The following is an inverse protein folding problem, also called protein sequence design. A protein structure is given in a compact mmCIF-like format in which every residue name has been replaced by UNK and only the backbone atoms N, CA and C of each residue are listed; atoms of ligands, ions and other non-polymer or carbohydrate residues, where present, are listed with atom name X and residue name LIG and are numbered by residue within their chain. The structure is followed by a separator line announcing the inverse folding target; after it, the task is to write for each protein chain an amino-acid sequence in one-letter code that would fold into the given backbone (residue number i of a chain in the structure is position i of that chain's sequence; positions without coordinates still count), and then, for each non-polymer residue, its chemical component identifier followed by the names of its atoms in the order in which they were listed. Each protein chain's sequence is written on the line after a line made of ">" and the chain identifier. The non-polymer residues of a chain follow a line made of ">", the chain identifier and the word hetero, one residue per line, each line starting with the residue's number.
data_IF_552738108253
#
_entry.id   IF_552738108253
#
_cell.length_a   1.000
_cell.length_b   1.000
_cell.length_c   1.000
_cell.angle_alpha   90.00
_cell.angle_beta   90.00
_cell.angle_gamma   90.00
#
_symmetry.space_group_name_H-M   'P 1'
#
loop_
_entity.id
_entity.type
_entity.pdbx_description
1 polymer ?
#
# COMPACT_ATOMS: atom_id res chain seq x y z
N UNK A 1 -9.37 -9.60 -21.18
CA UNK A 1 -9.32 -10.77 -20.48
C UNK A 1 -9.55 -12.10 -20.65
N UNK A 2 -10.62 -13.07 -21.26
CA UNK A 2 -11.15 -13.62 -21.76
C UNK A 2 -10.00 -14.79 -22.46
N UNK A 3 -9.16 -14.00 -23.60
CA UNK A 3 -8.44 -14.80 -24.71
C UNK A 3 -6.99 -14.84 -23.79
N UNK A 4 -6.76 -14.53 -22.91
CA UNK A 4 -5.42 -14.68 -22.27
C UNK A 4 -4.21 -13.75 -23.37
N UNK A 5 -4.63 -13.43 -24.16
CA UNK A 5 -3.92 -13.07 -25.53
C UNK A 5 -2.74 -11.95 -25.20
N UNK A 6 -1.30 -12.25 -25.46
CA UNK A 6 -0.49 -11.35 -25.09
C UNK A 6 -0.33 -10.39 -25.86
N UNK A 7 -0.93 -9.15 -25.69
CA UNK A 7 -0.92 -7.45 -26.30
C UNK A 7 0.69 -6.62 -26.50
N UNK A 8 1.11 -6.67 -25.45
CA UNK A 8 2.46 -6.06 -24.88
C UNK A 8 3.17 -6.62 -24.21
N UNK A 9 4.43 -6.57 -24.46
CA UNK A 9 5.64 -6.68 -23.01
C UNK A 9 6.28 -6.07 -22.90
N UNK A 10 7.04 -4.97 -21.89
CA UNK A 10 7.88 -4.22 -21.62
C UNK A 10 8.60 -4.74 -20.66
N UNK A 11 10.13 -4.05 -20.79
CA UNK A 11 11.17 -4.45 -19.24
C UNK A 11 11.30 -3.73 -18.06
N UNK A 12 11.26 -3.84 -16.80
CA UNK A 12 11.07 -3.43 -16.23
C UNK A 12 12.98 -3.04 -15.48
N UNK A 13 13.33 -3.44 -16.33
CA UNK A 13 15.47 -3.09 -16.29
C UNK A 13 15.55 -1.53 -16.17
N UNK A 14 15.99 -1.09 -15.45
CA UNK A 14 16.42 0.33 -15.20
C UNK A 14 17.22 0.62 -13.98
N UNK A 15 16.97 1.93 -13.92
CA UNK A 15 17.83 2.70 -12.82
C UNK A 15 17.00 2.76 -11.43
N UNK A 16 17.77 2.58 -9.98
CA UNK A 16 17.22 2.58 -8.87
C UNK A 16 16.76 4.29 -8.87
N UNK A 17 16.02 4.26 -7.82
CA UNK A 17 15.43 5.86 -7.72
C UNK A 17 16.17 6.20 -6.85
N UNK A 18 17.24 5.65 -5.77
CA UNK A 18 18.51 6.50 -5.18
C UNK A 18 19.57 7.22 -5.34
N UNK A 19 20.03 5.38 -6.30
CA UNK A 19 21.80 6.05 -6.53
C UNK A 19 21.65 6.03 -7.88
N UNK A 20 20.62 5.68 -9.00
CA UNK A 20 20.66 5.56 -10.52
C UNK A 20 21.72 4.73 -11.23
N UNK A 21 21.66 4.06 -10.05
CA UNK A 21 22.56 2.65 -10.55
C UNK A 21 21.54 1.64 -11.55
N UNK A 22 22.34 1.24 -12.42
CA UNK A 22 21.62 0.13 -13.20
C UNK A 22 21.59 -0.88 -12.67
N UNK A 23 19.99 -1.55 -12.63
CA UNK A 23 19.60 -3.02 -12.11
C UNK A 23 19.25 -3.78 -13.07
N UNK A 24 19.93 -4.89 -12.91
CA UNK A 24 19.29 -6.02 -14.33
C UNK A 24 18.55 -6.81 -14.06
N UNK A 25 17.43 -6.46 -12.43
CA UNK A 25 16.56 -7.88 -11.83
C UNK A 25 15.68 -7.18 -11.43
N UNK A 26 15.20 -5.93 -11.70
CA UNK A 26 14.13 -5.11 -10.99
C UNK A 26 12.52 -6.30 -11.09
N UNK A 27 12.06 -6.50 -10.19
CA UNK A 27 10.67 -7.69 -10.26
C UNK A 27 9.68 -6.51 -10.21
N UNK A 28 8.18 -6.96 -10.43
CA UNK A 28 6.63 -6.58 -10.74
C UNK A 28 7.02 -7.51 -9.42
N UNK A 29 5.74 -6.19 -8.04
CA UNK A 29 5.62 -6.10 -7.59
C UNK A 29 3.86 -6.38 -7.85
N UNK A 30 2.99 -5.15 -7.08
CA UNK A 30 1.54 -5.62 -6.86
C UNK A 30 1.60 -4.79 -8.52
N UNK A 31 0.21 -4.52 -9.00
CA UNK A 31 -0.31 -4.33 -10.48
C UNK A 31 -1.96 -4.13 -10.10
N UNK A 32 -1.99 -2.49 -9.85
CA UNK A 32 -3.58 -2.02 -9.46
C UNK A 32 -3.83 -1.23 -10.92
N UNK A 33 -5.29 -1.33 -11.11
CA UNK A 33 -6.01 -0.74 -12.20
C UNK A 33 -6.32 0.78 -11.51
N UNK A 34 -6.12 1.55 -12.35
CA UNK A 34 -6.51 3.51 -11.90
C UNK A 34 -8.26 2.88 -12.13
N UNK A 35 -8.82 4.26 -11.40
CA UNK A 35 -9.67 4.48 -11.62
C UNK A 35 -10.57 6.03 -11.78
N UNK A 36 -8.75 6.66 -12.39
CA UNK A 36 -8.98 8.14 -12.42
C UNK A 36 -8.78 8.15 -14.14
N UNK A 37 -8.23 7.21 -14.40
CA UNK A 37 -7.31 7.15 -15.94
C UNK A 37 -7.43 5.91 -16.21
N UNK A 38 -7.35 5.88 -17.78
CA UNK A 38 -7.02 4.22 -18.37
C UNK A 38 -5.77 3.98 -18.25
N UNK A 39 -5.20 3.36 -16.85
CA UNK A 39 -4.19 3.34 -16.77
C UNK A 39 -3.93 2.03 -16.01
N UNK A 40 -2.75 1.00 -15.42
CA UNK A 40 -2.16 0.11 -14.94
C UNK A 40 -1.65 1.24 -13.99
N UNK A 41 -1.29 0.57 -12.71
CA UNK A 41 -0.02 1.50 -11.92
C UNK A 41 0.68 -0.03 -11.22
N UNK A 42 1.78 0.15 -11.45
CA UNK A 42 2.87 -1.21 -11.46
C UNK A 42 3.80 -0.81 -10.50
N UNK A 43 3.93 -1.51 -9.20
CA UNK A 43 5.40 -1.46 -8.62
C UNK A 43 6.49 -2.12 -9.15
N UNK A 44 7.48 -1.48 -9.55
CA UNK A 44 8.62 -1.99 -9.49
C UNK A 44 9.84 -2.48 -8.27
N UNK A 45 9.98 -3.23 -8.14
CA UNK A 45 10.39 -3.51 -6.97
C UNK A 45 11.74 -2.82 -6.32
N UNK A 46 12.78 -3.67 -6.50
CA UNK A 46 14.33 -2.64 -6.47
C UNK A 46 14.68 -1.61 -7.13
N UNK A 47 14.31 -1.21 -8.28
CA UNK A 47 14.49 -0.18 -8.35
C UNK A 47 13.38 0.81 -7.96
N UNK A 48 12.65 0.81 -7.38
CA UNK A 48 11.34 1.78 -6.48
C UNK A 48 10.88 2.48 -6.81
N UNK A 49 10.50 2.14 -8.40
CA UNK A 49 9.64 3.04 -9.82
C UNK A 49 8.27 2.53 -9.59
N UNK A 50 7.04 3.11 -9.24
CA UNK A 50 6.03 3.10 -10.05
C UNK A 50 5.32 3.44 -11.36
N UNK A 51 4.86 2.43 -11.86
CA UNK A 51 4.44 2.89 -13.17
C UNK A 51 3.15 3.30 -13.78
N UNK A 52 2.92 4.07 -13.80
CA UNK A 52 1.20 4.51 -14.30
C UNK A 52 1.26 4.20 -15.91
N UNK A 53 0.96 3.46 -16.27
CA UNK A 53 1.13 2.76 -17.89
C UNK A 53 -0.16 2.69 -18.73
N UNK A 54 -0.43 3.68 -19.82
CA UNK A 54 -1.73 4.25 -20.06
C UNK A 54 -1.82 3.46 -21.58
N UNK A 55 -3.06 2.43 -21.30
CA UNK A 55 -3.42 1.42 -21.77
C UNK A 55 -4.77 1.68 -23.44
N UNK A 56 -4.95 3.08 -23.36
CA UNK A 56 -5.75 3.61 -24.50
C UNK A 56 -5.15 3.21 -25.55
N UNK A 57 -3.62 3.70 -26.26
CA UNK A 57 -3.15 2.81 -27.56
C UNK A 57 -1.84 2.66 -26.95
N UNK A 58 -1.62 1.33 -27.50
CA UNK A 58 -0.73 -0.10 -26.67
C UNK A 58 0.59 0.07 -27.98
N UNK A 59 -0.14 0.52 -29.01
CA UNK A 59 1.21 0.96 -29.75
C UNK A 59 1.96 2.11 -30.01
N UNK A 60 1.58 3.58 -29.20
CA UNK A 60 2.22 4.56 -28.74
C UNK A 60 1.93 4.45 -27.69
N UNK A 61 2.51 3.57 -26.58
CA UNK A 61 2.61 3.63 -24.92
C UNK A 61 2.90 4.61 -24.40
N UNK A 62 1.62 5.23 -23.59
CA UNK A 62 2.68 6.45 -22.56
C UNK A 62 2.57 5.89 -21.32
N UNK A 63 3.58 5.85 -20.43
CA UNK A 63 3.91 5.74 -18.96
C UNK A 63 4.31 6.84 -18.63
N UNK A 64 4.33 7.41 -17.19
CA UNK A 64 4.83 8.32 -15.98
C UNK A 64 5.65 6.82 -15.31
N UNK A 65 6.72 7.37 -15.17
CA UNK A 65 7.78 7.42 -14.24
C UNK A 65 7.76 7.89 -13.10
N UNK A 66 7.40 7.10 -11.75
CA UNK A 66 7.32 7.86 -10.56
C UNK A 66 8.18 7.38 -9.83
N UNK A 67 9.32 7.99 -9.20
CA UNK A 67 10.28 8.06 -8.23
C UNK A 67 9.37 7.86 -6.82
N UNK A 68 9.62 6.53 -6.02
CA UNK A 68 9.12 6.30 -4.58
C UNK A 68 10.37 5.76 -3.75
N UNK A 69 9.77 4.45 -3.35
CA UNK A 69 11.33 4.28 -2.52
C UNK A 69 11.63 3.02 -2.74
N UNK A 70 13.05 2.19 -2.53
CA UNK A 70 13.32 0.79 -3.25
C UNK A 70 12.21 -0.26 -2.12
N UNK A 71 12.08 -1.70 -2.88
CA UNK A 71 11.80 -2.89 -2.22
C UNK A 71 10.18 -1.96 -2.28
N UNK A 72 9.45 -1.90 -3.24
CA UNK A 72 8.10 -1.46 -3.61
C UNK A 72 7.75 -3.02 -3.39
N UNK A 73 5.88 -3.36 -2.66
CA UNK A 73 5.62 -4.49 -2.82
C UNK A 73 4.36 -4.48 -3.02
N UNK A 74 3.71 -4.77 -1.97
CA UNK A 74 2.09 -4.54 -2.12
C UNK A 74 1.19 -2.98 -1.60
N UNK A 75 0.28 -2.67 -1.94
CA UNK A 75 -0.59 -2.11 -1.48
C UNK A 75 -2.03 -2.08 -2.11
N UNK A 76 -2.97 -0.78 -1.34
CA UNK A 76 -4.25 -0.85 -2.22
C UNK A 76 -4.86 0.62 -2.22
N UNK A 77 -5.89 1.05 -2.54
CA UNK A 77 -6.49 2.40 -3.17
C UNK A 77 -7.00 2.65 -1.18
N UNK A 78 -6.70 4.08 -1.47
CA UNK A 78 -7.82 5.28 -0.52
C UNK A 78 -9.19 4.68 -0.54
N UNK A 79 -10.21 4.92 0.38
CA UNK A 79 -11.25 4.84 0.31
C UNK A 79 -11.93 5.40 -0.82
N UNK A 80 -11.95 6.28 -1.28
CA UNK A 80 -11.96 7.13 -2.62
C UNK A 80 -11.30 6.46 -3.76
N UNK A 81 -10.73 5.60 -3.81
CA UNK A 81 -10.18 5.03 -5.25
C UNK A 81 -9.39 6.18 -5.85
N UNK A 82 -8.68 7.06 -5.55
CA UNK A 82 -7.98 7.80 -5.80
C UNK A 82 -6.56 7.95 -5.57
N UNK A 83 -6.24 7.31 -4.38
CA UNK A 83 -4.86 7.47 -3.74
C UNK A 83 -3.99 5.86 -3.97
N UNK A 84 -2.87 5.67 -4.15
CA UNK A 84 -2.44 4.20 -3.97
C UNK A 84 -1.27 4.12 -2.99
N UNK A 85 -1.70 3.80 -2.05
CA UNK A 85 -0.95 3.63 -0.65
C UNK A 85 -0.29 1.94 -1.13
N UNK A 86 1.32 2.11 -1.30
CA UNK A 86 1.73 1.06 -0.99
C UNK A 86 3.14 1.02 -0.05
N UNK A 87 3.25 -0.36 0.30
CA UNK A 87 4.35 -0.65 1.24
C UNK A 87 6.05 -0.56 0.25
N UNK A 88 6.75 0.08 0.63
CA UNK A 88 8.52 -0.09 0.41
C UNK A 88 8.68 -0.72 1.62
N UNK A 89 8.77 -2.02 2.18
CA UNK A 89 8.80 -3.00 3.10
C UNK A 89 10.09 -2.33 3.73
N UNK A 90 11.17 -2.86 2.60
CA UNK A 90 12.33 -3.02 3.24
C UNK A 90 12.70 -1.33 3.58
N UNK A 91 12.20 -0.80 2.89
CA UNK A 91 12.97 0.51 3.45
C UNK A 91 11.73 1.53 4.57
N UNK A 92 10.95 0.58 5.41
CA UNK A 92 10.15 1.12 5.97
C UNK A 92 8.87 2.33 5.78
N UNK A 93 8.92 2.13 4.45
CA UNK A 93 7.92 3.27 3.85
C UNK A 93 6.83 2.95 3.30
N UNK A 94 5.57 3.69 3.73
CA UNK A 94 4.96 3.70 2.73
C UNK A 94 4.61 5.26 2.11
N UNK A 95 4.57 5.23 0.61
CA UNK A 95 4.07 5.59 -0.90
C UNK A 95 3.14 6.18 -1.06
N UNK A 96 2.43 7.02 -1.18
CA UNK A 96 1.38 7.66 -1.55
C UNK A 96 1.15 8.35 -2.96
N UNK A 97 0.46 7.54 -3.91
CA UNK A 97 0.24 8.36 -5.38
C UNK A 97 -0.57 8.60 -5.40
N UNK A 98 -1.12 9.86 -6.14
CA UNK A 98 -2.39 10.11 -6.65
C UNK A 98 -2.46 10.24 -8.06
N UNK A 99 -3.35 8.81 -8.31
CA UNK A 99 -3.50 8.26 -9.85
C UNK A 99 -4.49 9.47 -10.58
N UNK A 100 -5.00 10.51 -9.93
CA UNK A 100 -5.47 11.83 -10.77
C UNK A 100 -4.54 12.65 -11.52
N UNK A 101 -3.68 12.84 -10.39
CA UNK A 101 -2.51 14.13 -10.62
C UNK A 101 -1.16 13.46 -11.01
N UNK A 102 -1.54 11.95 -11.33
CA UNK A 102 -0.02 11.16 -11.70
C UNK A 102 1.43 11.13 -11.04
N UNK A 103 1.11 11.85 -9.62
CA UNK A 103 1.98 12.34 -9.18
C UNK A 103 2.90 11.39 -7.28
N UNK A 104 3.51 11.25 -7.47
CA UNK A 104 4.13 10.89 -5.63
C UNK A 104 3.33 12.45 -4.77
N UNK A 105 2.44 12.38 -3.80
CA UNK A 105 1.91 12.84 -2.75
C UNK A 105 2.62 12.51 -1.55
N UNK A 106 3.55 11.53 -1.07
CA UNK A 106 4.01 11.57 0.59
C UNK A 106 5.11 10.45 0.22
N UNK A 107 5.79 9.89 1.00
CA UNK A 107 6.53 8.84 1.42
C UNK A 107 6.34 9.17 3.31
N UNK A 108 5.94 8.47 3.72
CA UNK A 108 5.43 8.23 5.20
C UNK A 108 6.06 7.05 5.73
N UNK A 109 6.91 7.30 6.95
CA UNK A 109 7.62 6.43 7.84
C UNK A 109 6.81 5.59 8.77
N UNK A 110 6.73 4.46 8.43
CA UNK A 110 6.32 3.63 9.29
C UNK A 110 7.43 2.51 9.92
N UNK A 111 6.60 1.57 11.35
CA UNK A 111 7.65 0.86 11.73
C UNK A 111 8.34 -0.71 10.86
N UNK A 112 8.95 -0.97 10.64
CA UNK A 112 9.90 -1.69 10.46
C UNK A 112 8.95 -3.08 9.69
N UNK A 113 9.15 -3.06 8.20
CA UNK A 113 8.47 -4.03 7.25
C UNK A 113 6.87 -4.07 7.40
N UNK A 114 6.34 -2.99 6.68
CA UNK A 114 5.05 -3.00 6.91
C UNK A 114 4.47 -4.09 5.59
N UNK A 115 3.41 -4.56 5.90
CA UNK A 115 2.84 -5.31 5.12
C UNK A 115 1.25 -5.64 4.79
N UNK A 116 1.31 -4.68 4.33
CA UNK A 116 -1.01 -4.20 3.85
C UNK A 116 -1.70 -5.39 3.35
N UNK A 117 -1.20 -6.10 2.32
CA UNK A 117 -1.77 -6.75 1.56
C UNK A 117 -2.24 -5.49 0.83
N UNK A 118 -3.94 -5.47 0.48
CA UNK A 118 -4.11 -4.06 -0.11
C UNK A 118 -4.90 -3.07 1.19
N UNK A 119 -4.56 -3.39 2.38
CA UNK A 119 -4.64 -2.67 3.72
C UNK A 119 -6.09 -2.47 3.61
N UNK A 120 -6.98 -1.49 4.94
CA UNK A 120 -8.25 -1.69 5.49
C UNK A 120 -8.45 0.08 5.30
N UNK A 121 -9.76 0.26 4.83
CA UNK A 121 -9.89 1.15 4.59
C UNK A 121 -11.04 1.27 5.61
N UNK A 122 -11.06 2.23 6.47
CA UNK A 122 -12.48 2.85 7.28
C UNK A 122 -12.45 4.02 8.38
N UNK A 123 -13.96 4.56 8.35
CA UNK A 123 -13.62 6.47 8.84
C UNK A 123 -13.53 6.22 10.88
N UNK A 124 -12.37 6.42 10.66
CA UNK A 124 -12.29 6.63 12.26
C UNK A 124 -12.36 8.01 13.31
N UNK A 125 -13.02 7.59 14.11
CA UNK A 125 -13.78 8.56 15.06
C UNK A 125 -13.42 9.97 15.77
N UNK A 126 -11.95 9.83 15.11
CA UNK A 126 -11.01 10.79 15.90
C UNK A 126 -10.30 11.59 14.56
N UNK A 127 -9.82 10.78 13.85
CA UNK A 127 -8.87 10.90 12.09
C UNK A 127 -9.85 10.97 11.69
N UNK A 128 -11.06 10.27 11.43
CA UNK A 128 -11.64 10.64 9.85
C UNK A 128 -11.09 9.48 9.27
N UNK A 129 -11.01 9.59 7.88
CA UNK A 129 -10.78 8.37 6.40
C UNK A 129 -9.34 7.68 6.84
N UNK A 130 -8.95 6.64 7.25
CA UNK A 130 -8.11 6.38 7.22
C UNK A 130 -7.66 4.87 6.24
N UNK A 131 -6.43 4.57 6.21
CA UNK A 131 -5.85 3.60 5.34
C UNK A 131 -4.94 2.54 6.60
N UNK A 132 -5.33 1.04 6.65
CA UNK A 132 -4.17 0.74 7.37
C UNK A 132 -3.40 -0.37 6.89
N UNK A 133 -2.38 -0.53 7.86
CA UNK A 133 -1.35 -1.83 7.41
C UNK A 133 -0.79 -2.15 8.77
N UNK A 134 -0.87 -3.48 8.89
CA UNK A 134 0.29 -4.20 9.75
C UNK A 134 1.70 -4.61 9.43
N UNK A 135 2.31 -4.86 10.11
CA UNK A 135 4.16 -5.07 9.95
C UNK A 135 4.74 -6.88 10.48
N UNK A 136 4.84 -7.07 9.39
CA UNK A 136 5.81 -8.57 9.81
C UNK A 136 6.44 -8.03 10.83
N UNK A 137 7.09 -7.31 10.82
CA UNK A 137 9.08 -7.22 11.63
C UNK A 137 8.65 -6.34 13.22
N UNK A 138 7.37 -6.72 13.81
CA UNK A 138 6.79 -6.21 14.53
C UNK A 138 5.36 -6.45 14.61
N UNK A 139 4.89 -6.00 16.00
CA UNK A 139 3.15 -6.01 16.47
C UNK A 139 2.30 -4.70 15.95
N UNK A 140 2.92 -3.54 15.50
CA UNK A 140 2.38 -2.66 15.45
C UNK A 140 1.36 -2.62 13.75
N UNK A 141 0.03 -2.25 14.25
CA UNK A 141 -0.74 -1.89 13.49
C UNK A 141 -1.01 -0.36 13.21
N UNK A 142 -0.85 0.12 11.88
CA UNK A 142 -0.25 2.13 11.49
C UNK A 142 -1.39 2.32 10.75
N UNK A 143 -1.97 3.34 11.60
CA UNK A 143 -3.24 3.97 10.66
C UNK A 143 -2.67 5.40 10.06
N UNK A 144 -2.89 5.71 9.03
CA UNK A 144 -2.76 6.80 7.70
C UNK A 144 -3.94 7.20 8.09
N UNK A 145 -3.93 8.82 7.96
CA UNK A 145 -4.82 9.42 7.61
C UNK A 145 -5.09 9.46 5.87
N UNK A 146 -6.34 9.85 5.11
CA UNK A 146 -6.54 9.69 3.76
C UNK A 146 -7.49 11.16 2.89
N UNK A 147 -7.85 11.78 3.70
CA UNK A 147 -8.49 12.80 3.40
C UNK A 147 -7.75 14.01 3.47
N UNK A 148 -7.06 14.41 2.28
CA UNK A 148 -6.63 15.95 2.04
C UNK A 148 -7.19 16.97 1.83
N UNK A 149 -8.73 17.03 1.87
CA UNK A 149 -9.80 17.83 1.55
C UNK A 149 -10.49 18.09 3.12
N UNK A 150 -10.70 17.45 3.42
CA UNK A 150 -11.69 17.55 4.77
C UNK A 150 -10.73 17.79 6.03
N UNK A 151 -9.83 16.78 6.02
CA UNK A 151 -8.93 16.56 7.30
C UNK A 151 -7.40 16.66 7.19
N UNK A 152 -7.10 17.43 6.33
CA UNK A 152 -5.55 17.98 5.98
C UNK A 152 -4.45 18.23 6.98
N UNK A 153 -4.89 18.33 8.18
CA UNK A 153 -3.85 18.09 9.44
C UNK A 153 -3.13 16.56 9.43
N UNK A 154 -4.47 15.64 9.24
CA UNK A 154 -4.09 14.07 9.45
C UNK A 154 -3.33 13.37 7.79
N UNK A 155 -3.87 13.95 6.82
CA UNK A 155 -3.64 13.72 5.65
C UNK A 155 -2.24 13.11 5.37
N UNK A 156 -1.88 11.89 5.27
CA UNK A 156 -0.77 11.15 5.08
C UNK A 156 0.34 11.56 5.86
N UNK A 157 -0.61 11.23 6.63
CA UNK A 157 0.38 11.12 8.18
C UNK A 157 0.07 9.97 8.97
N UNK A 158 0.63 9.23 9.87
CA UNK A 158 0.02 8.34 11.00
C UNK A 158 -0.08 9.11 12.00
N UNK A 159 -1.69 8.50 12.02
CA UNK A 159 -2.47 9.19 12.85
C UNK A 159 -2.20 8.30 14.22
N UNK A 160 -2.27 7.16 14.05
CA UNK A 160 -2.48 6.19 15.42
C UNK A 160 -1.55 5.23 14.67
N UNK A 161 -1.17 4.49 16.06
CA UNK A 161 -0.49 3.00 15.96
C UNK A 161 -1.21 2.34 16.69
N UNK A 162 -1.60 1.34 16.73
CA UNK A 162 -2.73 0.06 17.33
C UNK A 162 -1.30 -0.68 17.68
N UNK A 163 -1.72 -1.63 18.94
CA UNK A 163 -0.60 -2.83 18.78
C UNK A 163 -1.36 -4.06 18.86
N UNK A 164 -0.62 -4.76 17.90
CA UNK A 164 -1.75 -6.25 17.59
C UNK A 164 -0.93 -6.93 18.48
N UNK A 165 -1.26 -8.68 17.87
CA UNK A 165 -0.97 -10.04 18.95
C UNK A 165 0.51 -9.84 18.65
N UNK A 166 1.46 -9.34 17.38
CA UNK A 166 2.82 -9.95 17.34
C UNK A 166 2.93 -9.62 15.93
N UNK A 167 4.53 -9.64 15.69
CA UNK A 167 4.88 -9.85 14.55
C UNK A 167 4.71 -10.71 13.84
N UNK A 168 5.09 -10.66 12.07
CA UNK A 168 4.44 -12.17 11.37
C UNK A 168 2.97 -11.66 10.56
N UNK A 169 2.53 -10.47 11.04
CA UNK A 169 1.31 -10.07 10.11
C UNK A 169 1.71 -10.16 9.06
N UNK A 170 0.37 -10.28 7.97
CA UNK A 170 0.45 -10.15 6.66
C UNK A 170 -0.55 -9.49 5.96
N UNK A 171 -1.82 -9.79 6.88
CA UNK A 171 -3.16 -9.12 6.45
C UNK A 171 -4.14 -8.69 7.21
N UNK A 172 -4.43 -6.78 6.89
CA UNK A 172 -5.50 -6.28 7.51
C UNK A 172 -6.48 -6.30 6.74
N UNK A 173 -7.99 -6.21 7.60
CA UNK A 173 -9.08 -6.35 7.08
C UNK A 173 -9.96 -5.58 7.61
N UNK A 174 -10.95 -4.95 6.70
CA UNK A 174 -12.40 -4.47 7.07
C UNK A 174 -13.10 -4.24 6.03
N UNK A 175 -14.83 -3.92 5.89
CA UNK A 175 -15.27 -3.79 5.04
C UNK A 175 -16.51 -2.29 5.71
N UNK A 176 -17.19 -1.65 4.74
CA UNK A 176 -17.93 -0.45 5.32
C UNK A 176 -19.09 -0.78 5.62
N UNK A 177 -19.27 -2.24 6.10
CA UNK A 177 -21.29 -2.67 6.90
C UNK A 177 -20.21 -3.30 7.98
N UNK A 178 -18.71 -3.49 8.45
CA UNK A 178 -17.92 -3.70 9.30
C UNK A 178 -17.95 -2.60 10.34
N UNK A 179 -17.89 -3.11 11.70
CA UNK A 179 -17.39 -2.16 13.13
C UNK A 179 -16.17 -2.67 13.10
N UNK A 180 -15.24 -3.53 12.63
CA UNK A 180 -14.64 -4.84 13.51
C UNK A 180 -13.01 -4.04 12.07
N UNK A 181 -12.11 -4.01 12.47
CA UNK A 181 -10.91 -4.37 12.12
C UNK A 181 -10.51 -5.40 12.27
N UNK A 182 -9.97 -6.56 11.46
CA UNK A 182 -8.79 -7.73 11.52
C UNK A 182 -7.44 -7.66 11.03
N UNK A 183 -7.25 -8.34 12.07
CA UNK A 183 -5.47 -8.97 11.91
C UNK A 183 -4.70 -9.85 12.32
N UNK A 184 -4.23 -10.44 11.06
CA UNK A 184 -3.43 -11.91 11.37
C UNK A 184 -2.17 -12.02 11.89
N UNK A 185 -1.58 -13.24 11.99
CA UNK A 185 0.14 -13.62 12.52
C UNK A 185 0.00 -14.65 11.85
N UNK A 186 0.23 -14.79 10.43
CA UNK A 186 0.58 -16.08 10.18
C UNK A 186 2.21 -16.74 10.20
N UNK A 187 2.54 -15.50 10.33
CA UNK A 187 4.05 -16.01 10.21
C UNK A 187 4.72 -15.73 11.74
N UNK A 188 3.99 -15.66 12.74
CA UNK A 188 4.58 -15.66 14.24
C UNK A 188 4.73 -16.54 14.99
N UNK A 189 6.43 -17.02 15.60
CA UNK A 189 6.70 -17.96 15.91
C UNK A 189 5.77 -18.57 16.93
N UNK A 190 5.16 -18.05 17.74
CA UNK A 190 4.10 -18.87 18.74
C UNK A 190 3.54 -19.01 18.17
N UNK A 191 2.75 -20.98 18.26
CA UNK A 191 1.57 -21.14 17.33
C UNK A 191 0.18 -20.52 17.74
N UNK A 192 -0.38 -20.40 19.06
CA UNK A 192 -0.91 -19.67 19.74
C UNK A 192 -1.48 -18.37 19.34
N UNK A 193 0.02 -18.04 18.57
CA UNK A 193 -0.27 -16.52 18.38
C UNK A 193 -0.87 -16.84 16.74
N UNK A 194 -0.06 -17.59 15.76
CA UNK A 194 0.00 -17.63 14.24
C UNK A 194 -1.34 -18.90 13.92
N UNK A 195 -2.35 -19.03 14.80
CA UNK A 195 -3.81 -19.41 14.75
C UNK A 195 -4.55 -19.03 14.77
N UNK A 196 -4.27 -17.86 15.37
CA UNK A 196 -5.16 -16.70 15.74
C UNK A 196 -5.37 -15.19 15.19
N UNK A 197 -6.48 -14.33 15.27
CA UNK A 197 -6.82 -13.24 14.54
C UNK A 197 -7.26 -12.45 15.57
N UNK A 198 -6.50 -11.12 15.91
CA UNK A 198 -6.91 -9.99 16.19
C UNK A 198 -8.14 -9.03 15.85
N UNK A 199 -9.20 -8.59 16.76
CA UNK A 199 -10.18 -7.80 16.02
C UNK A 199 -10.46 -6.95 17.11
N UNK A 200 -10.57 -5.64 16.52
CA UNK A 200 -11.10 -3.96 16.87
C UNK A 200 -11.76 -4.14 16.74
N UNK A 201 -12.47 -3.22 17.11
CA UNK A 201 -13.49 -2.34 17.49
C UNK A 201 -13.16 -1.04 16.96
N UNK A 202 -13.73 -0.54 15.83
CA UNK A 202 -12.93 0.55 15.28
C UNK A 202 -13.99 1.64 16.21
N UNK A 203 -15.38 1.53 16.65
CA UNK A 203 -15.89 2.53 17.50
C UNK A 203 -15.45 3.16 19.21
N UNK A 204 -13.58 2.02 19.42
CA UNK A 204 -13.20 1.90 20.46
C UNK A 204 -12.04 1.55 20.40
N UNK A 205 -11.07 1.60 19.49
CA UNK A 205 -9.94 1.30 19.12
C UNK A 205 -8.51 1.20 20.25
N UNK A 206 -8.79 2.09 21.52
CA UNK A 206 -8.42 2.29 22.84
C UNK A 206 -8.88 0.57 23.95
N UNK A 207 -9.87 0.21 23.31
CA UNK A 207 -10.51 -0.94 24.48
C UNK A 207 -9.77 -2.16 24.60
N UNK A 208 -8.76 -2.33 23.34
CA UNK A 208 -7.82 -3.25 23.08
C UNK A 208 -6.97 -3.67 23.41
#
# INVERSE_FOLDING_TARGET
>A
GASLEPLKVVSTRGMTVDTQEFHPEPRVAAIVASHQHPEFIVNVKETGQILLVNYEDINNLKTTTIGAARFLHDGGWDSTKRYFLTAANQSNKIAVVDSKDQKLTALIDVDKIPHPGRGANFVDPQYGPVWVTSALGNEKVTLIGTDPVKHPDQAWKVATVLKGQGGGSLFVKSHPKSQHLYVDTPLNPDPKIAQSVAVFDIGNLDAG
#
